data_IF_980666548863
#
_entry.id   IF_980666548863
#
_cell.length_a   1.000
_cell.length_b   1.000
_cell.length_c   1.000
_cell.angle_alpha   90.00
_cell.angle_beta   90.00
_cell.angle_gamma   90.00
#
_symmetry.space_group_name_H-M   'P 1'
#
loop_
_entity.id
_entity.type
_entity.pdbx_description
1 polymer ?
#
# COMPACT_ATOMS: atom_id res chain seq x y z
N UNK A 1 18.71 5.32 -10.67
CA UNK A 1 18.34 5.53 -9.51
C UNK A 1 18.84 5.83 -8.09
N UNK A 2 18.06 6.82 -7.59
CA UNK A 2 18.80 7.47 -6.24
C UNK A 2 18.44 6.40 -4.93
N UNK A 3 18.76 5.71 -4.48
CA UNK A 3 18.60 5.80 -2.71
C UNK A 3 19.74 6.51 -1.61
N UNK A 4 18.48 7.14 -0.89
CA UNK A 4 18.96 7.65 -0.01
C UNK A 4 18.72 6.38 1.61
N UNK A 5 20.45 5.94 1.33
CA UNK A 5 20.10 4.55 2.51
C UNK A 5 20.72 3.24 2.25
N UNK A 6 20.60 2.33 2.78
CA UNK A 6 21.44 1.23 2.07
C UNK A 6 20.66 0.30 1.85
N UNK A 7 21.49 -0.77 0.92
CA UNK A 7 20.53 -2.01 0.05
C UNK A 7 21.46 -2.71 0.84
N UNK A 8 20.59 -4.14 1.02
CA UNK A 8 21.08 -5.64 1.85
C UNK A 8 20.40 -6.73 0.65
N UNK A 9 21.05 -7.63 0.62
CA UNK A 9 20.90 -8.54 -0.29
C UNK A 9 21.21 -9.88 0.13
N UNK A 10 20.64 -10.74 -0.49
CA UNK A 10 20.89 -12.88 0.44
C UNK A 10 22.27 -12.82 -0.68
N UNK A 11 23.05 -13.48 0.43
CA UNK A 11 24.68 -13.84 -0.15
C UNK A 11 25.35 -12.62 0.04
N UNK A 12 25.05 -11.68 0.42
CA UNK A 12 26.08 -10.40 0.84
C UNK A 12 26.45 -10.12 2.31
N UNK A 13 27.38 -9.36 2.13
CA UNK A 13 28.13 -9.35 3.35
C UNK A 13 26.90 -8.77 5.18
N UNK A 14 25.43 -8.73 4.65
CA UNK A 14 24.50 -8.34 5.61
C UNK A 14 23.59 -9.71 5.49
N UNK A 15 24.32 -10.78 5.08
CA UNK A 15 22.77 -11.70 4.77
C UNK A 15 22.05 -12.12 6.02
N UNK A 16 22.66 -11.82 7.31
CA UNK A 16 21.54 -12.19 8.06
C UNK A 16 20.46 -10.96 8.68
N UNK A 17 20.80 -9.91 8.24
CA UNK A 17 19.90 -8.49 8.18
C UNK A 17 18.75 -8.89 7.16
N UNK A 18 18.98 -9.60 5.54
CA UNK A 18 17.98 -9.95 4.75
C UNK A 18 17.03 -10.95 4.83
N UNK A 19 17.75 -11.73 5.79
CA UNK A 19 17.34 -13.33 6.18
C UNK A 19 16.24 -12.56 6.70
N UNK A 20 16.66 -12.26 7.92
CA UNK A 20 15.87 -11.47 9.13
C UNK A 20 14.62 -10.54 8.48
N UNK A 21 14.64 -9.71 7.83
CA UNK A 21 14.07 -8.79 7.26
C UNK A 21 12.68 -9.38 6.56
N UNK A 22 13.46 -10.88 5.75
CA UNK A 22 11.93 -12.11 4.94
C UNK A 22 11.27 -12.40 6.27
N UNK A 23 11.65 -12.53 7.21
CA UNK A 23 10.98 -13.12 8.42
C UNK A 23 9.79 -12.61 9.34
N UNK A 24 10.74 -10.88 8.98
CA UNK A 24 9.88 -10.08 10.14
C UNK A 24 8.52 -9.84 8.86
N UNK A 25 8.63 -9.66 7.80
CA UNK A 25 7.77 -9.28 6.90
C UNK A 25 6.79 -10.87 6.61
N UNK A 26 7.04 -11.87 6.63
CA UNK A 26 6.00 -12.94 6.73
C UNK A 26 5.05 -13.21 7.70
N UNK A 27 5.80 -12.65 9.53
CA UNK A 27 5.20 -12.34 10.18
C UNK A 27 4.22 -11.26 10.23
N UNK A 28 4.56 -10.25 9.86
CA UNK A 28 3.70 -9.02 9.97
C UNK A 28 3.00 -8.90 9.25
N UNK A 29 2.44 -9.93 7.58
CA UNK A 29 1.66 -10.56 6.90
C UNK A 29 0.56 -11.43 7.36
N UNK A 30 1.10 -12.41 8.13
CA UNK A 30 0.57 -13.35 9.00
C UNK A 30 -0.69 -12.75 9.72
N UNK A 31 0.22 -11.94 10.83
CA UNK A 31 -0.50 -11.23 11.19
C UNK A 31 -1.59 -10.29 10.67
N UNK A 32 -0.76 -9.37 10.51
CA UNK A 32 -2.58 -8.62 9.30
C UNK A 32 -3.43 -9.11 8.59
N UNK A 33 -3.12 -10.36 8.03
CA UNK A 33 -4.09 -11.14 7.41
C UNK A 33 -5.10 -11.89 8.77
N UNK A 34 -4.61 -11.87 9.74
CA UNK A 34 -5.75 -12.63 11.15
C UNK A 34 -5.68 -11.57 11.51
N UNK A 35 -5.86 -10.33 11.61
CA UNK A 35 -6.64 -9.16 12.15
C UNK A 35 -8.22 -9.42 12.07
N UNK A 36 -9.08 -9.16 12.81
CA UNK A 36 -10.49 -9.18 13.66
C UNK A 36 -11.15 -8.18 12.76
N UNK A 37 -12.08 -8.14 11.76
CA UNK A 37 -12.85 -7.09 11.07
C UNK A 37 -13.56 -6.57 12.00
N UNK A 38 -13.34 -5.15 12.04
CA UNK A 38 -14.20 -4.02 12.95
C UNK A 38 -15.52 -3.90 11.72
N UNK A 39 -15.57 -4.09 10.51
CA UNK A 39 -16.80 -4.02 9.69
C UNK A 39 -17.22 -5.32 8.88
N UNK A 40 -17.91 -5.27 8.19
CA UNK A 40 -18.43 -6.67 7.56
C UNK A 40 -17.59 -6.59 6.49
N UNK A 41 -17.37 -8.09 6.25
CA UNK A 41 -16.51 -8.44 5.06
C UNK A 41 -17.18 -7.28 3.74
N UNK A 42 -16.38 -7.18 2.85
CA UNK A 42 -16.73 -6.48 1.65
C UNK A 42 -17.39 -5.37 1.78
N UNK A 43 -17.35 -4.35 2.76
CA UNK A 43 -17.90 -3.39 3.15
C UNK A 43 -17.87 -2.30 2.24
N UNK A 44 -16.40 -2.03 1.35
CA UNK A 44 -16.15 -1.14 0.74
C UNK A 44 -16.48 -1.35 -0.30
N UNK A 45 -16.99 -2.19 -1.04
CA UNK A 45 -17.45 -2.59 -2.17
C UNK A 45 -16.68 -2.82 -3.16
N UNK A 46 -15.48 -3.78 -3.16
CA UNK A 46 -14.23 -3.70 -4.03
C UNK A 46 -13.50 -2.52 -3.99
N UNK A 47 -13.72 -1.35 -4.36
CA UNK A 47 -13.93 -0.23 -4.47
C UNK A 47 -13.19 0.77 -3.59
N UNK A 48 -12.08 0.82 -3.13
CA UNK A 48 -11.28 1.72 -1.73
C UNK A 48 -11.78 3.80 -1.92
N UNK A 49 -11.99 3.79 -3.40
CA UNK A 49 -11.97 5.38 -3.57
C UNK A 49 -13.58 5.64 -4.09
N UNK A 50 -13.82 7.33 -4.36
CA UNK A 50 -14.78 7.38 -4.64
C UNK A 50 -14.63 8.62 -5.61
N UNK A 51 -15.65 9.26 -6.76
CA UNK A 51 -15.33 10.21 -7.66
C UNK A 51 -15.24 11.52 -6.08
N UNK A 52 -14.72 12.26 -6.50
CA UNK A 52 -14.58 13.93 -6.64
C UNK A 52 -13.28 14.26 -5.34
N UNK A 53 -13.30 15.27 -4.99
CA UNK A 53 -11.94 16.08 -4.37
C UNK A 53 -11.94 15.25 -2.60
N UNK A 54 -12.60 14.62 -1.98
CA UNK A 54 -13.35 13.78 -0.91
C UNK A 54 -13.30 11.89 -1.25
N UNK A 55 -13.85 11.88 -2.34
CA UNK A 55 -13.85 10.14 -2.75
C UNK A 55 -14.84 9.98 -1.69
N UNK A 56 -14.68 9.06 -1.52
CA UNK A 56 -14.94 7.91 -0.46
C UNK A 56 -14.07 8.24 1.12
N UNK A 57 -14.73 8.12 1.55
CA UNK A 57 -14.25 8.21 3.36
C UNK A 57 -14.68 6.74 4.10
N UNK A 58 -12.94 6.50 4.88
CA UNK A 58 -12.74 5.37 5.23
C UNK A 58 -12.23 5.63 6.59
N UNK A 59 -13.21 5.42 7.68
CA UNK A 59 -12.45 5.35 8.98
C UNK A 59 -12.03 4.32 9.86
N UNK A 60 -11.00 4.51 10.77
CA UNK A 60 -10.17 3.92 11.62
C UNK A 60 -11.11 2.63 11.32
N UNK A 61 -10.29 1.77 11.41
CA UNK A 61 -10.71 0.10 12.06
C UNK A 61 -10.29 -0.83 11.11
N UNK A 62 -10.37 -1.93 10.57
CA UNK A 62 -10.10 -3.88 9.79
C UNK A 62 -11.26 -3.46 8.97
N UNK A 63 -10.77 -3.62 7.44
CA UNK A 63 -11.88 -4.30 6.76
C UNK A 63 -11.26 -5.15 5.99
N UNK A 64 -12.08 -5.85 5.28
CA UNK A 64 -11.35 -7.01 4.20
C UNK A 64 -12.67 -7.12 3.14
N UNK A 65 -11.89 -7.20 1.80
CA UNK A 65 -12.42 -7.40 0.98
C UNK A 65 -12.00 -8.35 -0.12
N UNK A 66 -12.57 -9.19 -0.74
CA UNK A 66 -11.50 -10.40 -1.78
C UNK A 66 -11.07 -9.67 -2.54
N UNK A 67 -11.30 -8.43 -3.70
CA UNK A 67 -10.64 -8.02 -4.75
C UNK A 67 -10.67 -6.20 -4.15
N UNK A 68 -9.93 -5.61 -4.35
CA UNK A 68 -9.73 -4.32 -4.39
C UNK A 68 -9.48 -3.46 -5.31
N UNK A 69 -10.19 -2.55 -5.60
CA UNK A 69 -9.85 -1.37 -6.77
C UNK A 69 -9.40 -0.19 -5.97
N UNK A 70 -8.69 0.68 -6.91
CA UNK A 70 -8.99 1.86 -7.01
C UNK A 70 -8.97 2.56 -8.20
N UNK A 71 -10.11 3.00 -8.95
CA UNK A 71 -10.21 3.93 -9.97
C UNK A 71 -9.75 4.88 -10.50
N UNK A 72 -9.46 5.08 -11.49
CA UNK A 72 -8.81 6.30 -12.17
C UNK A 72 -9.48 7.35 -11.57
N UNK A 73 -8.60 8.71 -11.26
CA UNK A 73 -9.41 9.57 -10.72
C UNK A 73 -10.04 9.70 -9.68
N UNK A 74 -9.95 8.22 -8.78
CA UNK A 74 -10.96 8.15 -7.48
C UNK A 74 -10.06 8.54 -6.16
N UNK A 75 -10.92 9.30 -5.33
CA UNK A 75 -10.01 9.68 -3.97
C UNK A 75 -10.73 8.46 -3.00
N UNK A 76 -9.75 7.87 -2.28
CA UNK A 76 -9.89 7.60 -0.58
C UNK A 76 -9.27 8.36 0.39
N UNK A 77 -10.63 9.28 0.85
CA UNK A 77 -9.92 9.98 2.41
C UNK A 77 -9.85 9.15 3.38
N UNK A 78 -8.72 8.59 3.82
CA UNK A 78 -8.91 8.10 5.20
C UNK A 78 -8.58 9.18 6.03
N UNK A 79 -9.80 8.98 7.15
CA UNK A 79 -10.28 9.85 7.81
C UNK A 79 -10.19 9.59 9.31
N UNK A 80 -8.76 9.90 10.28
CA UNK A 80 -8.56 9.48 11.21
C UNK A 80 -9.58 10.04 12.88
N UNK A 81 -10.42 10.98 12.23
CA UNK A 81 -11.80 11.90 13.30
C UNK A 81 -10.58 12.17 14.81
N UNK A 82 -9.88 13.06 14.16
CA UNK A 82 -8.81 13.50 15.19
C UNK A 82 -7.63 13.10 15.89
N UNK A 83 -7.67 11.78 15.54
CA UNK A 83 -6.87 10.64 16.58
C UNK A 83 -5.70 10.41 15.94
N UNK A 84 -4.55 10.93 15.96
CA UNK A 84 -3.34 10.82 15.05
C UNK A 84 -2.66 9.50 15.17
N UNK A 85 -3.29 8.67 16.12
CA UNK A 85 -2.84 7.65 16.40
C UNK A 85 -4.01 6.02 15.93
N UNK A 86 -4.78 6.87 15.09
CA UNK A 86 -6.04 5.93 14.62
C UNK A 86 -5.17 4.81 13.34
N UNK A 87 -5.47 3.74 13.39
CA UNK A 87 -4.97 2.65 12.56
C UNK A 87 -5.91 2.23 11.90
N UNK A 88 -5.54 1.89 10.46
CA UNK A 88 -6.03 1.26 9.11
C UNK A 88 -5.86 0.39 9.00
N UNK A 89 -6.15 -0.67 8.63
CA UNK A 89 -5.82 -2.12 7.58
C UNK A 89 -6.94 -3.01 6.87
N UNK A 90 -6.44 -2.97 5.45
CA UNK A 90 -7.44 -2.62 4.58
C UNK A 90 -6.98 -4.30 4.38
N UNK A 91 -7.26 -5.84 4.52
CA UNK A 91 -7.37 -6.99 4.68
C UNK A 91 -7.69 -7.04 2.81
N UNK A 92 -6.56 -7.06 2.11
CA UNK A 92 -7.10 -7.95 0.41
C UNK A 92 -6.72 -9.69 0.39
N UNK A 93 -7.80 -10.13 0.33
CA UNK A 93 -7.50 -11.88 0.54
C UNK A 93 -6.78 -12.25 -0.68
N UNK A 94 -7.23 -11.46 -2.17
CA UNK A 94 -6.52 -11.73 -3.38
C UNK A 94 -5.58 -10.50 -3.69
N UNK A 95 -5.95 -9.90 -4.76
CA UNK A 95 -5.46 -8.94 -5.20
C UNK A 95 -5.90 -7.10 -5.38
N UNK A 96 -4.67 -6.37 -4.99
CA UNK A 96 -5.18 -4.92 -5.31
C UNK A 96 -4.81 -4.30 -6.44
N UNK A 97 -5.34 -3.32 -7.45
CA UNK A 97 -5.05 -2.49 -8.46
C UNK A 97 -6.14 -1.56 -8.02
N UNK A 98 -4.61 -0.58 -8.96
CA UNK A 98 -4.83 0.66 -9.11
C UNK A 98 -4.66 1.46 -10.58
N UNK A 99 -5.52 1.86 -11.18
CA UNK A 99 -5.82 2.52 -12.65
C UNK A 99 -5.66 3.78 -12.85
N UNK A 100 -4.65 4.67 -11.64
CA UNK A 100 -4.57 5.90 -12.21
C UNK A 100 -3.50 6.07 -13.30
N UNK A 101 -4.30 7.69 -14.36
CA UNK A 101 -3.15 8.21 -14.97
C UNK A 101 -2.43 9.63 -14.81
N UNK A 102 -1.15 9.68 -15.45
CA UNK A 102 -0.85 11.07 -15.02
C UNK A 102 -1.67 11.72 -15.61
N UNK A 103 -2.53 12.16 -16.41
CA UNK A 103 -3.48 12.96 -16.57
C UNK A 103 -4.69 13.38 -15.44
N UNK A 104 -5.03 12.03 -15.07
CA UNK A 104 -5.74 11.71 -13.76
C UNK A 104 -5.92 10.74 -12.69
N UNK A 105 -4.48 11.07 -11.55
CA UNK A 105 -4.38 10.20 -10.80
C UNK A 105 -5.32 9.72 -9.54
N UNK A 106 -5.41 8.96 -9.11
CA UNK A 106 -5.46 8.52 -8.31
C UNK A 106 -5.06 8.36 -7.01
N UNK A 107 -5.63 9.09 -5.41
CA UNK A 107 -5.20 9.56 -4.50
C UNK A 107 -5.50 8.93 -3.36
N UNK A 108 -4.54 8.24 -2.52
CA UNK A 108 -5.06 7.90 -0.63
C UNK A 108 -4.49 9.44 0.03
N UNK A 109 -5.93 10.01 0.24
CA UNK A 109 -5.88 11.07 1.08
C UNK A 109 -5.96 11.35 2.41
N UNK A 110 -5.05 11.63 3.47
CA UNK A 110 -5.24 12.08 4.97
C UNK A 110 -5.75 13.17 5.10
N UNK A 111 -6.75 12.56 6.23
CA UNK A 111 -7.29 13.92 6.90
C UNK A 111 -7.62 13.71 8.12
N UNK A 112 -7.78 14.95 9.01
CA UNK A 112 -8.09 14.91 10.69
C UNK A 112 -7.26 14.06 10.89
N UNK A 113 -5.90 14.40 11.36
CA UNK A 113 -4.57 13.29 11.81
C UNK A 113 -4.31 12.38 11.57
N UNK A 114 -5.01 11.56 10.34
CA UNK A 114 -4.60 10.27 9.64
C UNK A 114 -2.52 10.51 9.00
N UNK A 115 -2.33 9.36 9.50
CA UNK A 115 -0.98 8.82 9.05
C UNK A 115 -0.53 8.27 8.26
N UNK A 116 0.49 8.25 7.63
CA UNK A 116 0.61 7.35 6.23
C UNK A 116 1.30 5.73 6.68
N UNK A 117 2.00 6.05 8.03
CA UNK A 117 2.51 4.92 8.80
C UNK A 117 1.57 4.25 9.65
N UNK A 118 0.17 4.63 9.78
CA UNK A 118 -0.80 4.09 10.68
C UNK A 118 -1.63 3.44 9.17
N UNK A 119 -1.16 3.24 7.76
CA UNK A 119 -2.55 3.04 6.95
C UNK A 119 -1.61 1.39 6.42
N UNK A 120 -2.09 0.00 6.80
CA UNK A 120 -1.67 -1.33 5.89
C UNK A 120 -2.71 -1.64 5.51
N UNK A 121 -1.91 -1.94 3.91
CA UNK A 121 -2.47 -2.37 3.12
C UNK A 121 -2.25 -4.37 3.49
N UNK A 122 -2.78 -5.11 3.65
CA UNK A 122 -2.74 -6.42 3.79
C UNK A 122 -2.77 -7.17 2.44
N UNK A 123 -1.98 -7.66 1.44
CA UNK A 123 -2.50 -8.39 0.29
C UNK A 123 -2.16 -9.69 -0.17
N UNK A 124 -3.01 -10.15 -0.11
CA UNK A 124 -3.22 -12.05 0.12
C UNK A 124 -2.26 -12.59 -1.19
N UNK A 125 -1.75 -11.40 -2.83
CA UNK A 125 -1.03 -11.84 -3.70
C UNK A 125 -0.40 -11.00 -4.21
N UNK A 126 -1.18 -10.25 -5.42
CA UNK A 126 0.02 -9.32 -5.93
C UNK A 126 -1.09 -7.58 -5.70
N UNK A 127 -0.38 -6.74 -5.82
CA UNK A 127 -0.71 -5.24 -5.94
C UNK A 127 -0.05 -4.47 -7.01
N UNK A 128 -1.00 -3.92 -7.39
CA UNK A 128 -0.30 -2.96 -8.64
C UNK A 128 -0.84 -1.13 -8.21
N UNK A 129 0.18 -0.43 -8.33
CA UNK A 129 -0.01 1.07 -7.89
C UNK A 129 0.25 1.72 -9.64
N UNK A 130 -0.91 2.63 -9.77
CA UNK A 130 -1.63 2.88 -11.72
C UNK A 130 -0.01 4.11 -11.17
N UNK A 131 -0.09 4.84 -12.67
CA UNK A 131 0.44 5.89 -12.95
C UNK A 131 0.31 7.26 -12.70
N UNK A 132 1.05 7.82 -11.77
CA UNK A 132 0.62 9.87 -11.54
C UNK A 132 0.32 9.39 -10.20
N UNK A 133 0.07 8.03 -9.61
CA UNK A 133 -0.81 7.81 -8.20
C UNK A 133 -0.40 8.70 -6.84
N UNK A 134 -1.05 8.97 -5.93
CA UNK A 134 -0.39 9.70 -4.77
C UNK A 134 -0.33 8.41 -3.26
N UNK A 135 0.58 7.51 -3.29
CA UNK A 135 -0.05 6.87 -2.36
C UNK A 135 0.51 6.61 -1.01
N UNK A 136 -0.61 7.19 0.35
CA UNK A 136 -0.07 6.99 1.17
C UNK A 136 -0.45 6.11 2.23
N UNK A 137 0.89 5.35 2.74
CA UNK A 137 -0.02 3.76 3.36
C UNK A 137 1.29 3.46 2.80
N UNK A 138 1.34 2.18 3.72
CA UNK A 138 2.11 0.42 3.82
C UNK A 138 1.62 -0.54 2.98
N UNK A 139 2.48 -1.53 2.49
CA UNK A 139 1.85 -2.29 1.39
C UNK A 139 2.49 -3.65 2.25
N UNK A 140 1.79 -4.29 2.52
CA UNK A 140 2.44 -6.29 3.06
C UNK A 140 1.82 -7.06 2.14
N UNK A 141 2.14 -7.35 0.66
CA UNK A 141 1.82 -8.28 -0.16
C UNK A 141 2.66 -9.51 -0.32
N UNK A 142 1.72 -10.88 -0.43
CA UNK A 142 2.37 -12.18 -0.45
C UNK A 142 3.14 -12.52 -1.53
N UNK A 143 2.84 -11.86 -2.50
CA UNK A 143 3.34 -11.59 -3.82
C UNK A 143 4.00 -10.26 -4.68
N UNK A 144 4.39 -10.01 -5.96
CA UNK A 144 4.71 -9.13 -6.27
C UNK A 144 3.98 -7.85 -5.97
N UNK A 145 4.58 -6.70 -5.80
CA UNK A 145 4.53 -5.32 -6.16
C UNK A 145 4.46 -4.78 -7.12
N UNK A 146 4.11 -4.04 -8.03
CA UNK A 146 3.75 -3.25 -9.06
C UNK A 146 4.05 -1.96 -9.43
N UNK A 147 5.12 -0.87 -9.58
CA UNK A 147 4.13 0.88 -9.30
C UNK A 147 4.97 1.48 -10.30
N UNK A 148 3.80 2.22 -10.71
CA UNK A 148 4.02 2.89 -12.38
C UNK A 148 4.68 3.86 -12.50
N UNK A 149 5.00 4.70 -13.70
CA UNK A 149 5.50 5.76 -13.34
C UNK A 149 4.92 7.33 -13.29
N UNK A 150 5.61 7.78 -12.69
CA UNK A 150 4.94 9.48 -12.62
C UNK A 150 4.27 9.08 -10.69
N UNK A 151 4.39 8.30 -10.00
CA UNK A 151 3.80 7.77 -8.78
C UNK A 151 4.52 8.26 -7.59
N UNK A 152 3.79 8.98 -6.41
CA UNK A 152 4.57 8.94 -5.70
C UNK A 152 4.06 8.27 -4.35
N UNK A 153 4.85 7.42 -3.25
CA UNK A 153 4.63 6.61 -2.42
C UNK A 153 5.03 7.70 -1.18
N UNK A 154 4.01 7.94 0.00
CA UNK A 154 4.53 7.61 1.42
C UNK A 154 4.18 6.77 2.25
N UNK A 155 5.16 5.67 2.53
CA UNK A 155 5.14 4.24 3.22
C UNK A 155 5.99 3.51 2.44
N UNK A 156 5.85 2.21 2.80
CA UNK A 156 6.51 1.07 2.77
C UNK A 156 6.09 0.07 2.09
N UNK A 157 6.69 -0.24 0.95
CA UNK A 157 5.92 -1.43 -0.12
C UNK A 157 7.07 -2.73 -0.09
N UNK A 158 6.11 -3.84 0.99
CA UNK A 158 6.92 -5.21 1.29
C UNK A 158 6.75 -6.26 0.44
N UNK A 159 6.83 -6.56 -0.46
CA UNK A 159 6.58 -7.71 -1.45
C UNK A 159 7.03 -8.77 -0.70
N UNK A 160 6.44 -10.14 -1.44
CA UNK A 160 7.03 -11.86 -1.19
C UNK A 160 6.55 -12.34 -0.17
N UNK A 161 6.05 -11.70 1.28
CA UNK A 161 5.36 -12.02 2.12
C UNK A 161 5.35 -13.36 2.14
N UNK A 162 4.50 -14.13 1.43
CA UNK A 162 4.18 -15.60 1.45
C UNK A 162 5.24 -16.40 0.18
N UNK A 163 6.23 -16.15 -0.19
CA UNK A 163 7.33 -16.46 -0.44
C UNK A 163 7.90 -15.63 -2.02
N UNK A 164 7.79 -16.53 -3.11
CA UNK A 164 8.04 -15.65 -4.53
C UNK A 164 7.34 -14.38 -4.40
N UNK A 165 8.22 -13.28 -4.78
CA UNK A 165 7.96 -12.10 -4.98
C UNK A 165 8.94 -11.17 -5.48
N UNK A 166 8.05 -10.14 -6.38
CA UNK A 166 9.24 -9.14 -6.82
C UNK A 166 9.05 -7.35 -6.25
N UNK A 167 9.42 -6.53 -5.94
CA UNK A 167 8.86 -4.86 -6.32
C UNK A 167 9.49 -4.25 -7.47
N UNK A 168 8.59 -4.31 -8.23
CA UNK A 168 8.99 -4.17 -9.81
C UNK A 168 8.62 -2.85 -9.97
N UNK A 169 9.12 -2.33 -11.03
CA UNK A 169 9.10 -0.42 -10.79
C UNK A 169 8.98 -0.30 -12.42
N UNK A 170 8.40 0.21 -13.38
CA UNK A 170 7.65 0.27 -14.54
C UNK A 170 7.68 1.42 -15.33
N UNK A 171 8.59 2.55 -16.02
CA UNK A 171 8.75 3.66 -15.62
C UNK A 171 8.63 3.81 -17.32
N UNK A 172 8.16 5.13 -17.74
CA UNK A 172 8.20 5.69 -19.15
C UNK A 172 9.05 7.11 -18.76
N UNK A 173 9.98 7.65 -19.24
CA UNK A 173 11.03 9.05 -18.93
C UNK A 173 9.99 10.08 -19.86
N UNK A 174 9.69 11.18 -19.23
CA UNK A 174 10.29 11.34 -17.82
C UNK A 174 9.04 10.95 -16.35
N UNK A 175 8.50 10.14 -16.49
CA UNK A 175 8.01 10.01 -15.34
C UNK A 175 8.84 9.17 -14.10
N UNK A 176 8.93 10.17 -13.26
CA UNK A 176 9.87 9.35 -12.10
C UNK A 176 9.00 8.96 -10.96
N UNK A 177 9.60 7.82 -10.60
CA UNK A 177 8.72 7.20 -9.20
C UNK A 177 9.50 7.86 -7.81
N UNK A 178 8.60 8.16 -6.76
CA UNK A 178 9.43 8.76 -5.70
C UNK A 178 8.75 7.58 -4.96
N UNK A 179 9.65 7.41 -3.25
CA UNK A 179 9.15 6.70 -2.48
C UNK A 179 9.66 7.29 -1.21
N UNK A 180 9.06 8.19 -0.32
CA UNK A 180 9.33 8.15 1.18
C UNK A 180 8.82 7.84 2.13
N UNK A 181 9.70 6.81 2.85
CA UNK A 181 9.50 6.21 4.15
C UNK A 181 9.26 7.37 5.70
N UNK A 182 8.09 7.15 6.30
CA UNK A 182 8.29 7.88 7.14
C UNK A 182 8.58 7.45 8.12
N UNK A 183 9.49 8.25 9.09
CA UNK A 183 10.07 7.88 10.72
C UNK A 183 9.40 7.67 11.54
#
# INVERSE_FOLDING_TARGET
MTVNGSIYWAGGPDDLIAQQVTNDLNTAWIQGKNKIDTFAADSLGGQLGGVGPVGKTIVPGVYTENVLNLATGWVATFDANDDPNAVFIIRVTTSFSDSGILATPSEIKLARGAQAKNIWFVIGSAASIGTGTIWNGNILAGGTITISGGSTVTGRLLAGAAGAGAFTMTTTAPAAITINVPE
#
